data_IF_661359207929
#
_entry.id   IF_661359207929
#
_cell.length_a   1.000
_cell.length_b   1.000
_cell.length_c   1.000
_cell.angle_alpha   90.00
_cell.angle_beta   90.00
_cell.angle_gamma   90.00
#
_symmetry.space_group_name_H-M   'P 1'
#
loop_
_entity.id
_entity.type
_entity.pdbx_description
1 polymer ?
#
# COMPACT_ATOMS: atom_id res chain seq x y z
N UNK A 1 28.85 -24.70 -4.29
CA UNK A 1 27.38 -25.23 -3.99
C UNK A 1 26.91 -23.49 -4.84
N UNK A 2 26.62 -22.99 -5.71
CA UNK A 2 25.81 -21.63 -6.42
C UNK A 2 24.58 -21.83 -6.19
N UNK A 3 24.19 -21.51 -4.83
CA UNK A 3 22.82 -21.34 -4.62
C UNK A 3 22.32 -20.18 -5.27
N UNK A 4 21.34 -20.43 -6.45
CA UNK A 4 20.32 -19.67 -7.55
C UNK A 4 19.48 -18.68 -6.65
N UNK A 5 19.69 -17.79 -5.55
CA UNK A 5 18.84 -17.15 -4.85
C UNK A 5 18.05 -16.52 -6.42
N UNK A 6 17.07 -17.53 -6.64
CA UNK A 6 15.75 -17.03 -7.60
C UNK A 6 14.93 -16.11 -6.55
N UNK A 7 15.14 -14.86 -6.85
CA UNK A 7 14.41 -13.74 -6.56
C UNK A 7 12.89 -14.26 -6.48
N UNK A 8 12.17 -14.70 -5.42
CA UNK A 8 11.33 -15.28 -5.51
C UNK A 8 10.05 -13.80 -4.77
N UNK A 9 10.29 -13.10 -4.16
CA UNK A 9 9.45 -12.20 -3.88
C UNK A 9 9.27 -10.59 -4.81
N UNK A 10 8.55 -10.29 -5.40
CA UNK A 10 8.47 -9.40 -5.75
C UNK A 10 7.21 -8.24 -5.51
N UNK A 11 7.75 -7.28 -5.10
CA UNK A 11 6.62 -5.46 -5.28
C UNK A 11 5.86 -5.33 -6.22
N UNK A 12 4.46 -5.43 -6.24
CA UNK A 12 3.53 -5.48 -6.80
C UNK A 12 3.57 -3.66 -7.35
N UNK A 13 3.92 -2.91 -6.41
CA UNK A 13 3.95 -1.47 -6.42
C UNK A 13 4.86 -0.83 -7.24
N UNK A 14 6.05 -1.24 -7.11
CA UNK A 14 7.11 -1.00 -8.03
C UNK A 14 8.18 -2.26 -8.96
N UNK A 15 7.73 -3.32 -9.07
CA UNK A 15 7.98 -4.14 -9.57
C UNK A 15 9.57 -4.47 -9.16
N UNK A 16 9.93 -4.35 -8.32
CA UNK A 16 11.54 -4.88 -7.43
C UNK A 16 11.28 -6.17 -7.29
N UNK A 17 12.37 -6.99 -7.24
CA UNK A 17 12.62 -7.98 -6.60
C UNK A 17 13.68 -8.16 -5.43
N UNK A 18 13.13 -9.43 -4.73
CA UNK A 18 13.83 -9.25 -3.36
C UNK A 18 14.13 -10.95 -3.55
N UNK A 19 15.49 -11.56 -2.78
CA UNK A 19 15.45 -12.47 -2.61
C UNK A 19 15.69 -13.49 -1.07
N UNK A 20 15.29 -12.80 -0.50
CA UNK A 20 14.75 -12.91 1.16
C UNK A 20 13.31 -12.22 1.50
N UNK A 21 12.58 -13.11 2.03
CA UNK A 21 11.35 -12.59 2.61
C UNK A 21 11.73 -11.10 3.78
N UNK A 22 12.59 -11.16 4.43
CA UNK A 22 12.54 -10.09 5.42
C UNK A 22 13.12 -8.73 4.23
N UNK A 23 14.00 -8.85 3.55
CA UNK A 23 14.17 -7.76 2.95
C UNK A 23 13.05 -7.07 1.59
N UNK A 24 11.90 -8.11 1.29
CA UNK A 24 10.94 -7.74 0.27
C UNK A 24 9.65 -7.07 2.07
N UNK A 25 9.76 -7.57 2.80
CA UNK A 25 9.02 -7.14 4.30
C UNK A 25 9.58 -5.77 4.60
N UNK A 26 10.56 -5.60 4.05
CA UNK A 26 11.00 -4.37 4.95
C UNK A 26 10.74 -3.60 4.00
N UNK A 27 11.37 -3.85 2.79
CA UNK A 27 11.18 -2.76 1.85
C UNK A 27 9.41 -2.44 1.61
N UNK A 28 8.61 -3.27 2.12
CA UNK A 28 7.05 -2.58 1.87
C UNK A 28 6.41 -2.09 3.19
N UNK A 29 7.38 -2.17 3.91
CA UNK A 29 7.43 -1.04 5.37
C UNK A 29 8.00 -0.03 5.04
N UNK A 30 8.85 0.22 4.60
CA UNK A 30 9.86 1.34 4.88
C UNK A 30 9.65 2.33 3.60
N UNK A 31 9.45 1.78 2.38
CA UNK A 31 9.04 2.19 0.88
C UNK A 31 7.67 2.67 0.85
N UNK A 32 7.08 1.48 0.95
CA UNK A 32 5.58 1.19 0.69
C UNK A 32 4.41 1.17 2.09
N UNK A 33 5.03 1.67 3.41
CA UNK A 33 4.34 1.22 4.57
C UNK A 33 3.45 2.50 4.80
N UNK A 34 4.03 3.86 4.29
CA UNK A 34 3.55 5.10 3.86
C UNK A 34 2.14 5.05 2.82
N UNK A 35 1.97 3.67 2.25
CA UNK A 35 1.22 3.77 1.31
C UNK A 35 -0.21 3.51 2.21
N UNK A 36 -0.92 4.86 2.22
CA UNK A 36 -2.59 4.51 2.18
C UNK A 36 -3.31 3.48 2.77
N UNK A 37 -3.62 3.12 4.11
CA UNK A 37 -4.47 2.25 4.40
C UNK A 37 -5.86 2.25 3.97
N UNK A 38 -6.02 3.76 3.33
CA UNK A 38 -7.53 4.37 3.54
C UNK A 38 -8.18 4.74 1.83
N UNK A 39 -7.95 3.34 1.10
CA UNK A 39 -8.61 4.14 -0.48
C UNK A 39 -9.96 4.41 -0.44
N UNK A 40 -10.03 5.57 -1.30
CA UNK A 40 -11.55 5.44 -1.67
C UNK A 40 -11.92 4.55 -2.51
N UNK A 41 -12.99 4.27 -2.07
CA UNK A 41 -14.32 3.18 -2.75
C UNK A 41 -14.62 3.88 -4.22
N UNK A 42 -15.14 4.86 -4.00
CA UNK A 42 -15.71 6.12 -5.42
C UNK A 42 -14.49 7.02 -6.37
N UNK A 43 -13.10 6.69 -5.92
CA UNK A 43 -12.15 7.38 -6.83
C UNK A 43 -10.86 6.45 -6.30
N UNK A 44 -9.52 6.46 -7.53
CA UNK A 44 -8.37 6.39 -7.04
C UNK A 44 -7.66 6.65 -6.38
N UNK A 45 -8.14 7.55 -5.22
CA UNK A 45 -7.10 8.23 -4.51
C UNK A 45 -6.79 7.17 -2.89
N UNK A 46 -6.00 7.56 -2.76
CA UNK A 46 -4.89 6.69 -1.31
C UNK A 46 -4.90 7.94 0.07
N UNK A 47 -5.50 7.52 0.59
CA UNK A 47 -5.03 8.20 1.68
C UNK A 47 -3.86 7.24 3.05
N UNK A 48 -3.30 8.59 3.70
CA UNK A 48 -2.03 7.86 4.65
C UNK A 48 -2.85 7.77 6.15
N UNK A 49 -3.91 8.24 6.48
CA UNK A 49 -4.90 7.85 7.48
C UNK A 49 -6.02 8.37 7.23
N UNK A 50 -7.01 7.61 8.40
CA UNK A 50 -8.65 7.99 8.01
C UNK A 50 -8.80 8.76 8.00
N UNK A 51 -8.69 9.89 8.99
CA UNK A 51 -9.16 11.35 8.66
C UNK A 51 -9.01 12.14 7.50
N UNK A 52 -8.18 11.71 6.72
CA UNK A 52 -8.04 12.82 5.94
C UNK A 52 -9.44 11.94 4.47
N UNK A 53 -8.93 10.15 4.65
CA UNK A 53 -9.69 10.06 4.02
C UNK A 53 -11.33 10.13 4.23
N UNK A 54 -11.76 10.23 5.39
CA UNK A 54 -13.49 10.15 5.97
C UNK A 54 -13.98 12.19 5.25
N UNK A 55 -12.43 12.99 5.80
CA UNK A 55 -13.00 14.69 4.86
C UNK A 55 -13.05 14.52 3.79
N UNK A 56 -12.02 13.81 3.12
CA UNK A 56 -12.14 13.56 1.52
C UNK A 56 -13.01 13.49 0.87
N UNK A 57 -14.35 11.89 1.66
CA UNK A 57 -15.41 11.63 1.11
C UNK A 57 -16.61 12.40 1.36
N UNK A 58 -16.37 12.98 2.75
CA UNK A 58 -17.54 14.07 2.95
C UNK A 58 -17.46 14.84 2.14
N UNK A 59 -16.12 15.79 1.48
CA UNK A 59 -16.23 16.48 0.78
C UNK A 59 -16.42 16.54 -0.59
N UNK A 60 -16.06 15.64 -1.10
CA UNK A 60 -15.95 15.18 -2.62
C UNK A 60 -16.63 13.93 -2.76
N UNK A 61 -17.48 12.83 -2.33
CA UNK A 61 -18.56 11.87 -2.42
C UNK A 61 -19.27 11.89 -1.04
N UNK A 62 -19.53 13.10 -0.42
CA UNK A 62 -20.70 12.74 0.55
C UNK A 62 -21.04 11.66 1.21
N UNK A 63 -19.74 10.71 1.25
CA UNK A 63 -19.68 9.89 2.39
C UNK A 63 -20.64 10.04 3.59
N UNK A 64 -22.22 10.24 3.78
CA UNK A 64 -22.74 9.73 5.04
C UNK A 64 -22.81 8.08 5.51
N UNK A 65 -22.18 7.60 6.43
CA UNK A 65 -22.07 7.34 7.35
C UNK A 65 -23.25 6.15 8.22
N UNK A 66 -23.86 5.31 7.04
CA UNK A 66 -24.58 4.82 7.63
C UNK A 66 -24.72 4.02 8.59
N UNK A 67 -25.53 4.48 9.86
CA UNK A 67 -25.16 3.55 11.19
C UNK A 67 -25.89 2.53 11.10
#
# INVERSE_FOLDING_TARGET
MKVNFFKKYQCDKCNKKFSKEEEFMNHKQIVHGKDSQYDCKECDKEFSNMEDMRTHLQRKHSYKKDR
#
